data_IF_633530692174
#
_entry.id   IF_633530692174
#
_cell.length_a   1.000
_cell.length_b   1.000
_cell.length_c   1.000
_cell.angle_alpha   90.00
_cell.angle_beta   90.00
_cell.angle_gamma   90.00
#
_symmetry.space_group_name_H-M   'P 1'
#
loop_
_entity.id
_entity.type
_entity.pdbx_description
1 polymer ?
#
# COMPACT_ATOMS: atom_id res chain seq x y z
N UNK A 1 18.31 0.58 -22.72
CA UNK A 1 17.39 1.25 -21.09
C UNK A 1 17.46 0.41 -20.46
N UNK A 2 18.18 0.76 -19.47
CA UNK A 2 17.57 -0.09 -17.45
C UNK A 2 16.25 -0.02 -17.27
N UNK A 3 15.84 -1.43 -16.77
CA UNK A 3 14.53 -1.61 -15.93
C UNK A 3 14.75 -1.92 -14.54
N UNK A 4 13.49 -1.47 -13.97
CA UNK A 4 13.58 -1.76 -12.22
C UNK A 4 12.37 -2.56 -12.19
N UNK A 5 12.60 -3.33 -11.48
CA UNK A 5 11.53 -4.67 -10.85
C UNK A 5 11.03 -4.24 -9.63
N UNK A 6 9.48 -3.99 -9.65
CA UNK A 6 8.88 -3.42 -9.08
C UNK A 6 7.67 -4.57 -7.95
N UNK A 7 8.02 -4.88 -6.95
CA UNK A 7 7.19 -6.01 -6.71
C UNK A 7 5.33 -5.60 -6.44
N UNK A 8 4.89 -5.95 -6.44
CA UNK A 8 3.09 -5.63 -6.32
C UNK A 8 2.58 -6.74 -5.21
N UNK A 9 1.94 -5.72 -4.12
CA UNK A 9 1.57 -6.46 -2.70
C UNK A 9 -0.31 -6.34 -3.25
N UNK A 10 -0.54 -7.26 -2.36
CA UNK A 10 -2.19 -7.23 -2.06
C UNK A 10 -1.82 -7.23 -0.18
N UNK A 11 -2.98 -5.70 0.19
CA UNK A 11 -2.96 -5.89 1.52
C UNK A 11 -4.31 -5.95 2.46
N UNK A 12 -4.20 -6.70 2.82
CA UNK A 12 -5.65 -7.18 3.48
C UNK A 12 -5.16 -6.72 4.80
N UNK A 13 -6.40 -5.29 5.22
CA UNK A 13 -6.10 -4.76 6.47
C UNK A 13 -7.56 -4.32 6.64
N UNK A 14 -8.27 -4.06 7.99
CA UNK A 14 -9.10 -3.65 8.58
C UNK A 14 -9.08 -2.37 8.47
N UNK A 15 -10.37 -1.62 7.35
CA UNK A 15 -10.39 -0.68 7.28
C UNK A 15 -11.87 0.01 7.90
N UNK A 16 -11.73 1.14 8.27
CA UNK A 16 -12.96 1.65 9.21
C UNK A 16 -13.59 2.60 8.09
N UNK A 17 -13.92 2.45 6.71
CA UNK A 17 -14.75 3.45 5.81
C UNK A 17 -15.46 2.27 5.75
N UNK A 18 -15.89 0.97 5.78
CA UNK A 18 -16.58 0.01 5.66
C UNK A 18 -17.22 0.10 6.59
N UNK A 19 -17.21 0.42 7.84
CA UNK A 19 -18.35 1.48 8.72
C UNK A 19 -19.25 2.50 8.53
N UNK A 20 -20.23 2.08 7.62
CA UNK A 20 -20.52 3.08 6.99
C UNK A 20 -21.92 3.58 7.94
N UNK A 21 -21.99 2.62 9.06
CA UNK A 21 -23.51 3.18 10.24
C UNK A 21 -22.76 2.80 11.63
N UNK A 22 -21.59 3.15 11.95
CA UNK A 22 -21.43 1.92 13.24
C UNK A 22 -22.12 2.25 14.15
N UNK A 23 -22.64 0.88 15.01
CA UNK A 23 -23.69 1.38 15.81
C UNK A 23 -23.35 0.43 16.73
N UNK A 24 -23.52 -0.19 17.98
CA UNK A 24 -23.20 -1.07 18.94
C UNK A 24 -23.41 -2.65 17.90
N UNK A 25 -24.46 -2.69 17.18
CA UNK A 25 -24.54 -3.91 16.85
C UNK A 25 -24.19 -4.45 15.56
N UNK A 26 -23.07 -3.17 14.92
CA UNK A 26 -22.45 -3.36 13.75
C UNK A 26 -20.67 -2.94 13.78
N UNK A 27 -20.46 -3.26 14.79
CA UNK A 27 -19.11 -2.43 14.74
C UNK A 27 -17.74 -3.54 14.51
N UNK A 28 -18.47 -4.39 13.54
CA UNK A 28 -17.44 -5.46 12.96
C UNK A 28 -16.39 -4.99 11.64
N UNK A 29 -15.46 -4.14 12.03
CA UNK A 29 -15.11 -3.76 11.00
C UNK A 29 -14.74 -4.67 9.67
N UNK A 30 -15.31 -4.15 8.26
CA UNK A 30 -14.88 -5.14 7.34
C UNK A 30 -13.49 -4.87 6.81
N UNK A 31 -13.17 -6.62 6.27
CA UNK A 31 -11.44 -6.22 5.99
C UNK A 31 -11.54 -6.02 4.38
N UNK A 32 -10.62 -4.56 4.10
CA UNK A 32 -10.53 -4.45 2.83
C UNK A 32 -9.30 -5.31 1.93
N UNK A 33 -9.26 -5.32 0.75
CA UNK A 33 -7.88 -5.77 0.21
C UNK A 33 -7.72 -4.42 -0.69
N UNK A 34 -6.33 -3.44 -0.71
CA UNK A 34 -5.68 -2.85 -1.84
C UNK A 34 -4.69 -3.28 -2.52
N UNK A 35 -4.64 -2.96 -3.45
CA UNK A 35 -3.51 -3.63 -4.52
C UNK A 35 -2.53 -2.53 -5.04
N UNK A 36 -1.09 -2.83 -4.90
CA UNK A 36 -0.40 -1.41 -5.35
C UNK A 36 0.95 -1.89 -4.44
N UNK A 37 1.91 -0.85 -5.18
CA UNK A 37 2.95 -1.47 -4.26
C UNK A 37 3.41 -0.42 -3.32
N UNK A 38 4.12 -1.36 -2.06
CA UNK A 38 4.54 -0.35 -0.80
C UNK A 38 5.66 0.28 -1.64
N UNK A 39 5.54 1.68 -1.46
CA UNK A 39 7.19 2.96 -1.49
C UNK A 39 7.61 2.92 -0.15
N UNK A 40 7.07 2.89 0.94
CA UNK A 40 7.75 3.25 2.17
C UNK A 40 7.00 2.61 3.18
N UNK A 41 7.69 1.70 3.69
CA UNK A 41 7.20 1.11 5.16
C UNK A 41 7.79 1.71 6.16
N UNK A 42 6.95 2.26 7.40
CA UNK A 42 7.42 3.01 8.66
C UNK A 42 7.01 1.96 9.78
N UNK A 43 7.34 1.99 11.50
CA UNK A 43 6.93 1.24 12.19
C UNK A 43 5.67 1.02 12.62
N UNK A 44 4.71 2.43 12.31
CA UNK A 44 3.49 2.30 12.41
C UNK A 44 2.80 2.37 11.46
N UNK A 45 3.11 2.66 10.19
CA UNK A 45 2.43 2.25 9.06
C UNK A 45 3.22 2.09 7.48
N UNK A 46 2.22 1.77 6.77
CA UNK A 46 2.84 1.79 5.07
C UNK A 46 1.97 3.06 4.21
N UNK A 47 3.15 2.69 3.50
CA UNK A 47 2.68 3.81 2.09
C UNK A 47 2.20 3.05 1.18
N UNK A 48 0.88 3.13 0.65
CA UNK A 48 0.81 2.48 -0.50
C UNK A 48 0.80 2.72 -2.11
N UNK A 49 1.46 2.91 -2.96
CA UNK A 49 1.22 3.18 -4.30
C UNK A 49 -0.12 2.43 -5.08
N UNK A 50 -1.34 3.23 -5.05
CA UNK A 50 -2.40 2.43 -5.76
C UNK A 50 -2.21 2.77 -7.59
N UNK A 51 -1.95 4.00 -8.24
CA UNK A 51 -1.54 4.45 -8.98
C UNK A 51 -0.54 5.27 -9.12
N UNK A 52 -0.13 5.46 -10.93
CA UNK A 52 1.33 6.12 -11.39
C UNK A 52 0.89 6.36 -12.57
N UNK A 53 0.71 7.13 -12.60
CA UNK A 53 0.89 8.16 -14.24
C UNK A 53 2.42 8.89 -15.17
N UNK A 54 2.93 9.64 -14.37
CA UNK A 54 3.94 10.26 -14.77
C UNK A 54 5.38 10.42 -14.77
N UNK A 55 6.25 10.36 -15.41
CA UNK A 55 7.65 10.49 -14.91
C UNK A 55 8.43 9.99 -13.42
N UNK A 56 7.32 8.49 -12.83
CA UNK A 56 8.06 8.53 -11.63
C UNK A 56 7.16 8.87 -10.24
N UNK A 57 6.26 9.91 -10.98
CA UNK A 57 5.62 10.48 -10.04
C UNK A 57 4.21 10.00 -9.62
N UNK A 58 4.04 9.93 -7.94
CA UNK A 58 2.42 9.12 -7.61
C UNK A 58 1.39 10.20 -7.52
N UNK A 59 0.69 9.91 -8.48
CA UNK A 59 -0.95 10.47 -8.30
C UNK A 59 -1.68 9.85 -6.79
N UNK A 60 -2.01 8.99 -6.49
CA UNK A 60 -2.48 8.24 -5.18
C UNK A 60 -1.81 7.53 -4.44
N UNK A 61 -1.29 7.76 -3.73
CA UNK A 61 -0.65 7.27 -2.03
C UNK A 61 -2.35 6.52 -1.11
N UNK A 62 -2.05 5.71 -0.69
CA UNK A 62 -3.03 5.33 0.37
C UNK A 62 -1.93 4.93 1.66
N UNK A 63 -2.36 5.71 2.88
CA UNK A 63 -1.30 5.34 4.20
C UNK A 63 -1.80 4.01 4.54
N UNK A 64 -2.05 3.04 5.18
CA UNK A 64 -2.36 2.05 6.19
C UNK A 64 -1.46 2.05 7.66
N UNK A 65 -2.23 1.80 8.50
CA UNK A 65 -1.52 1.72 9.59
C UNK A 65 -1.44 -0.03 9.86
N UNK A 66 -0.44 -0.32 10.39
CA UNK A 66 0.35 -1.54 10.78
C UNK A 66 -0.48 -2.39 11.66
N UNK A 67 -1.21 -1.39 12.57
CA UNK A 67 -2.49 -2.34 13.63
C UNK A 67 -3.45 -2.90 12.89
N UNK A 68 -3.73 -2.14 11.58
CA UNK A 68 -4.99 -2.44 10.74
C UNK A 68 -4.85 -3.82 9.62
N UNK A 69 -3.77 -4.13 9.77
CA UNK A 69 -2.79 -5.13 8.60
C UNK A 69 -3.07 -6.77 9.11
N UNK A 70 -4.09 -7.60 8.32
CA UNK A 70 -4.44 -8.70 8.87
C UNK A 70 -3.06 -9.61 7.98
N UNK A 71 -2.63 -9.09 6.95
CA UNK A 71 -1.79 -9.42 5.42
C UNK A 71 -1.41 -8.71 4.48
N UNK A 72 0.19 -9.23 4.06
CA UNK A 72 0.58 -8.46 3.23
C UNK A 72 1.26 -9.86 1.99
N UNK A 73 0.84 -9.88 1.10
CA UNK A 73 0.39 -10.96 -0.31
C UNK A 73 1.09 -10.45 -1.41
N UNK A 74 2.23 -10.85 -1.66
CA UNK A 74 3.48 -10.64 -3.19
C UNK A 74 2.52 -10.93 -4.36
N UNK A 75 1.67 -10.35 -4.83
CA UNK A 75 0.84 -10.56 -5.65
C UNK A 75 1.44 -10.36 -7.48
N UNK A 76 2.82 -9.95 -7.32
CA UNK A 76 3.03 -9.48 -8.97
C UNK A 76 4.18 -9.09 -9.14
N UNK A 77 4.98 -8.72 -10.11
CA UNK A 77 5.87 -7.73 -10.06
C UNK A 77 5.53 -6.52 -11.50
N UNK A 78 6.31 -5.51 -11.20
CA UNK A 78 5.88 -5.07 -12.33
C UNK A 78 6.97 -3.85 -13.29
N UNK A 79 7.53 -3.92 -14.44
CA UNK A 79 8.51 -3.42 -14.78
C UNK A 79 8.37 -2.07 -15.20
N UNK A 80 9.35 -1.15 -15.21
CA UNK A 80 9.32 -0.28 -15.42
C UNK A 80 10.95 0.63 -15.82
N UNK A 81 10.55 1.53 -16.42
CA UNK A 81 11.88 2.74 -16.43
C UNK A 81 12.50 2.68 -15.41
N UNK A 82 14.07 2.55 -15.67
CA UNK A 82 15.12 3.13 -14.46
C UNK A 82 14.84 4.85 -14.04
N UNK A 83 13.74 5.65 -14.76
CA UNK A 83 13.75 7.01 -14.02
C UNK A 83 12.17 7.08 -13.16
N UNK A 84 11.79 5.80 -13.10
CA UNK A 84 10.82 5.74 -12.32
C UNK A 84 11.32 6.00 -10.90
N UNK A 85 10.76 6.19 -9.19
CA UNK A 85 11.15 6.20 -8.28
C UNK A 85 11.70 5.22 -7.63
N UNK A 86 12.97 4.75 -7.00
CA UNK A 86 13.54 3.74 -6.26
C UNK A 86 12.98 3.62 -4.95
N UNK A 87 12.99 2.84 -4.20
CA UNK A 87 11.92 2.40 -2.92
C UNK A 87 13.67 3.13 -2.23
N UNK A 88 12.77 3.59 -1.25
CA UNK A 88 13.47 4.32 0.14
C UNK A 88 13.67 3.22 0.95
N UNK A 89 14.70 2.80 1.43
CA UNK A 89 14.75 1.65 2.24
C UNK A 89 14.45 2.73 4.04
N UNK A 90 13.91 1.97 4.85
CA UNK A 90 13.83 2.74 6.24
C UNK A 90 15.03 2.96 7.13
N UNK A 91 15.16 4.42 7.61
CA UNK A 91 15.83 4.16 8.46
C UNK A 91 15.37 4.10 9.98
N UNK A 92 15.64 2.88 10.79
CA UNK A 92 14.86 2.67 11.79
C UNK A 92 15.65 3.71 12.90
N UNK A 93 14.34 4.53 13.29
CA UNK A 93 14.51 5.50 14.71
C UNK A 93 13.90 4.94 15.43
#
# INVERSE_FOLDING_TARGET
>A
MKQVKIPIHAIHWIDACHAFEPSQMNTTLSAAIDIGYILERHKDRIILIRQIFDYGKCRHTMVIPNKGIVKIIKVGVLTLPEGFIKIIPINEA
#
